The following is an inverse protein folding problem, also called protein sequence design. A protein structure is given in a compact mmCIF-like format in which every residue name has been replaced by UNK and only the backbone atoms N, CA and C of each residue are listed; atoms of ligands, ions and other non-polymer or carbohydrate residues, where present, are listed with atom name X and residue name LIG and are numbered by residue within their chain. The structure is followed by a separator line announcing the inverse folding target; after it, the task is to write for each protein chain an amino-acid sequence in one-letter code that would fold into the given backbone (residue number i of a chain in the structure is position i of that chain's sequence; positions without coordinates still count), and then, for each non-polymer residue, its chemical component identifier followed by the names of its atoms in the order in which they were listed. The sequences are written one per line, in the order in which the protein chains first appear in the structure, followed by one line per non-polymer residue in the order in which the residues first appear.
data_IF_335215258675
#
_entry.id   IF_335215258675
#
_cell.length_a   1.000
_cell.length_b   1.000
_cell.length_c   1.000
_cell.angle_alpha   90.00
_cell.angle_beta   90.00
_cell.angle_gamma   90.00
#
_symmetry.space_group_name_H-M   'P 1'
#
loop_
_entity.id
_entity.type
_entity.pdbx_description
1 polymer ?
#
# COMPACT_ATOMS: atom_id res chain seq x y z
N UNK A 1 -19.66 -39.47 23.32
CA UNK A 1 -19.45 -37.80 23.40
C UNK A 1 -19.06 -37.07 22.40
N UNK A 2 -19.75 -36.81 20.94
CA UNK A 2 -18.91 -36.44 19.62
C UNK A 2 -19.92 -35.38 18.97
N UNK A 3 -20.09 -34.05 20.03
CA UNK A 3 -21.28 -33.10 19.08
C UNK A 3 -20.61 -32.13 19.52
N UNK A 4 -20.31 -31.11 18.58
CA UNK A 4 -20.08 -29.58 19.07
C UNK A 4 -18.25 -29.23 19.38
N UNK A 5 -18.02 -29.69 17.89
CA UNK A 5 -16.62 -29.15 17.68
C UNK A 5 -16.66 -28.62 15.96
N UNK A 6 -18.11 -28.39 15.91
CA UNK A 6 -18.37 -27.81 14.33
C UNK A 6 -18.45 -26.41 14.18
N UNK A 7 -18.48 -25.84 15.50
CA UNK A 7 -18.95 -24.39 15.79
C UNK A 7 -18.04 -23.41 15.46
N UNK A 8 -16.63 -23.91 15.58
CA UNK A 8 -15.40 -22.81 15.19
C UNK A 8 -14.82 -23.05 13.64
N UNK A 9 -14.75 -23.92 12.94
CA UNK A 9 -14.99 -23.67 11.33
C UNK A 9 -15.25 -22.88 10.66
N UNK A 10 -14.28 -21.50 10.89
CA UNK A 10 -14.53 -20.59 9.81
C UNK A 10 -14.58 -20.87 8.50
N UNK A 11 -14.75 -20.16 7.47
CA UNK A 11 -14.69 -20.51 6.29
C UNK A 11 -13.42 -21.43 5.63
N UNK A 12 -13.17 -22.40 4.95
CA UNK A 12 -12.15 -22.90 4.27
C UNK A 12 -12.65 -22.94 2.69
N UNK A 13 -11.50 -22.58 2.27
CA UNK A 13 -11.08 -23.01 0.49
C UNK A 13 -9.80 -24.07 0.61
N UNK A 14 -10.41 -24.66 -0.27
CA UNK A 14 -9.03 -26.09 -0.67
C UNK A 14 -8.57 -26.86 0.61
N UNK A 15 -9.10 -26.56 2.04
CA UNK A 15 -9.21 -27.11 3.21
C UNK A 15 -8.23 -26.34 4.24
N UNK A 16 -8.24 -25.08 3.39
CA UNK A 16 -7.40 -23.68 4.56
C UNK A 16 -8.16 -22.75 4.86
N UNK A 17 -8.26 -22.61 6.42
CA UNK A 17 -8.80 -21.85 6.73
C UNK A 17 -7.94 -20.21 6.63
N UNK A 18 -8.48 -19.36 7.01
CA UNK A 18 -7.69 -17.90 7.27
C UNK A 18 -6.35 -18.11 7.80
N UNK A 19 -6.38 -18.95 9.18
CA UNK A 19 -5.24 -19.09 9.94
C UNK A 19 -4.16 -19.99 9.55
N UNK A 20 -4.67 -20.80 9.43
CA UNK A 20 -3.86 -22.12 8.36
C UNK A 20 -2.74 -21.22 7.51
N UNK A 21 -3.64 -20.57 6.37
CA UNK A 21 -2.85 -20.18 5.74
C UNK A 21 -1.89 -19.08 5.80
N UNK A 22 -2.49 -18.02 6.79
CA UNK A 22 -1.32 -16.75 7.14
C UNK A 22 -0.06 -17.86 7.97
N UNK A 23 -0.40 -18.62 8.76
CA UNK A 23 0.83 -19.29 9.53
C UNK A 23 1.25 -20.35 8.39
N UNK A 24 1.48 -20.93 7.49
CA UNK A 24 1.84 -21.24 6.50
C UNK A 24 2.51 -20.49 5.55
N UNK A 25 2.05 -19.40 5.44
CA UNK A 25 2.97 -18.17 4.67
C UNK A 25 4.05 -17.46 5.76
N UNK A 26 3.37 -17.25 6.88
CA UNK A 26 5.25 -17.33 7.63
C UNK A 26 5.98 -18.21 7.84
N UNK A 27 5.55 -19.20 7.26
CA UNK A 27 6.26 -20.34 7.76
C UNK A 27 7.26 -21.07 6.24
N UNK A 28 6.59 -19.89 5.27
CA UNK A 28 7.30 -19.89 4.06
C UNK A 28 6.66 -21.01 3.12
N UNK A 29 6.04 -21.92 3.34
CA UNK A 29 5.42 -23.41 3.15
C UNK A 29 5.26 -23.33 1.52
N UNK A 30 5.22 -22.36 1.18
CA UNK A 30 4.54 -21.86 -0.06
C UNK A 30 5.36 -21.23 -1.66
N UNK A 31 6.45 -20.87 -0.05
CA UNK A 31 8.17 -19.95 -0.95
C UNK A 31 8.96 -21.16 -1.77
N UNK A 32 8.58 -22.02 -3.23
CA UNK A 32 9.37 -22.88 -3.47
C UNK A 32 9.16 -22.18 -4.81
N UNK A 33 10.80 -22.67 -5.16
CA UNK A 33 11.15 -21.64 -6.28
C UNK A 33 10.88 -22.11 -7.97
N UNK A 34 9.92 -23.30 -8.19
CA UNK A 34 9.78 -23.98 -9.47
C UNK A 34 8.72 -23.56 -9.83
N UNK A 35 7.43 -23.11 -8.76
CA UNK A 35 5.79 -23.62 -9.21
C UNK A 35 5.14 -22.59 -8.85
N UNK A 36 5.91 -21.13 -9.65
CA UNK A 36 5.25 -20.30 -9.46
C UNK A 36 3.23 -19.94 -10.24
N UNK A 37 3.08 -21.06 -10.82
CA UNK A 37 1.39 -21.81 -11.06
C UNK A 37 1.20 -22.08 -9.66
N UNK A 38 1.30 -22.80 -9.44
CA UNK A 38 1.15 -23.00 -7.59
C UNK A 38 0.76 -21.70 -6.57
N UNK A 39 2.11 -20.88 -6.76
CA UNK A 39 1.98 -20.06 -5.87
C UNK A 39 0.87 -18.80 -6.09
N UNK A 40 0.77 -18.83 -7.26
CA UNK A 40 -0.32 -18.03 -7.76
C UNK A 40 -1.86 -18.50 -7.57
N UNK A 41 -1.99 -20.18 -7.71
CA UNK A 41 -3.14 -20.57 -6.99
C UNK A 41 -3.25 -20.18 -5.67
N UNK A 42 -2.13 -20.53 -4.53
CA UNK A 42 -2.27 -20.37 -3.65
C UNK A 42 -2.55 -18.68 -2.59
N UNK A 43 -1.84 -18.14 -3.53
CA UNK A 43 -2.45 -16.53 -3.38
C UNK A 43 -3.85 -16.21 -3.63
N UNK A 44 -4.32 -17.09 -4.97
CA UNK A 44 -5.74 -16.67 -5.05
C UNK A 44 -6.60 -17.30 -4.05
N UNK A 45 -6.16 -18.65 -3.71
CA UNK A 45 -7.18 -19.18 -2.36
C UNK A 45 -6.98 -17.96 -1.06
N UNK A 46 -5.82 -17.73 -0.67
CA UNK A 46 -5.47 -16.59 0.63
C UNK A 46 -6.74 -15.48 -0.15
N UNK A 47 -6.93 -14.69 -1.39
CA UNK A 47 -7.34 -13.49 -1.79
C UNK A 47 -8.54 -13.76 -1.13
N UNK A 48 -9.20 -15.28 -1.81
CA UNK A 48 -10.49 -15.31 -1.73
C UNK A 48 -10.97 -15.84 -0.40
N UNK A 49 -10.11 -16.28 1.06
CA UNK A 49 -10.67 -16.52 1.59
C UNK A 49 -10.46 -15.44 2.54
N UNK A 50 -9.74 -14.38 2.28
CA UNK A 50 -9.46 -12.63 3.04
C UNK A 50 -10.85 -12.03 2.45
N UNK A 51 -11.52 -12.01 1.33
CA UNK A 51 -12.99 -11.68 0.89
C UNK A 51 -14.64 -12.56 1.79
N UNK A 52 -13.70 -14.05 1.89
CA UNK A 52 -15.08 -14.10 1.89
C UNK A 52 -14.71 -14.49 4.01
N UNK A 53 -14.10 -13.92 4.91
CA UNK A 53 -13.68 -13.43 6.07
C UNK A 53 -14.64 -11.65 5.99
N UNK A 54 -14.72 -10.97 5.09
CA UNK A 54 -14.86 -9.61 5.25
C UNK A 54 -13.99 -8.64 5.40
N UNK A 55 -12.50 -9.37 5.10
CA UNK A 55 -11.00 -8.30 4.79
C UNK A 55 -11.01 -8.15 3.27
N UNK A 56 -10.61 -6.91 3.09
CA UNK A 56 -10.36 -6.27 1.63
C UNK A 56 -9.43 -6.35 1.34
N UNK A 57 -9.45 -6.44 -0.28
CA UNK A 57 -7.76 -6.40 -0.82
C UNK A 57 -6.94 -6.20 -0.32
N UNK A 58 -6.82 -5.13 0.29
CA UNK A 58 -5.62 -3.89 0.93
C UNK A 58 -4.74 -4.35 1.53
N UNK A 59 -5.96 -5.48 2.82
CA UNK A 59 -5.36 -6.13 3.98
C UNK A 59 -4.69 -7.32 3.81
N UNK A 60 -5.01 -7.63 2.56
CA UNK A 60 -4.30 -8.99 2.04
C UNK A 60 -2.86 -8.43 1.37
N UNK A 61 -3.17 -7.41 0.90
CA UNK A 61 -1.45 -6.90 0.06
C UNK A 61 -1.02 -6.63 1.52
N UNK A 62 -1.30 -5.65 2.23
CA UNK A 62 -0.74 -5.84 3.75
C UNK A 62 0.24 -6.45 4.43
N UNK A 63 -0.85 -7.68 4.21
CA UNK A 63 -0.28 -9.32 4.97
C UNK A 63 0.78 -9.47 4.38
N UNK A 64 0.95 -9.39 3.32
CA UNK A 64 1.78 -9.99 2.13
C UNK A 64 3.27 -9.32 2.31
N UNK A 65 3.22 -7.70 2.19
CA UNK A 65 4.16 -6.38 2.03
C UNK A 65 4.52 -6.84 4.05
N UNK A 66 3.81 -6.99 5.01
CA UNK A 66 4.42 -7.01 5.89
C UNK A 66 5.29 -8.65 6.79
N UNK A 67 4.63 -9.33 5.78
CA UNK A 67 4.91 -10.94 5.42
C UNK A 67 6.85 -10.82 5.13
N UNK A 68 6.77 -10.61 4.60
CA UNK A 68 8.11 -10.11 3.02
C UNK A 68 9.26 -9.15 4.30
N UNK A 69 8.90 -8.31 4.99
CA UNK A 69 9.37 -7.57 5.92
C UNK A 69 10.00 -8.14 7.24
N UNK A 70 9.17 -9.12 7.41
CA UNK A 70 9.14 -9.94 8.55
C UNK A 70 10.39 -11.06 8.10
N UNK A 71 10.41 -11.71 7.15
CA UNK A 71 10.93 -12.45 6.75
C UNK A 71 12.38 -12.33 6.56
N UNK A 72 12.90 -10.94 5.20
CA UNK A 72 14.09 -10.16 5.47
C UNK A 72 14.36 -10.33 7.18
N UNK A 73 13.96 -9.77 8.07
CA UNK A 73 14.32 -8.99 9.10
C UNK A 73 14.79 -10.30 9.89
N UNK A 74 14.28 -11.50 9.65
CA UNK A 74 14.42 -12.60 10.10
C UNK A 74 15.83 -13.74 9.57
N UNK A 75 15.96 -13.37 7.63
CA UNK A 75 17.15 -13.93 7.66
C UNK A 75 18.34 -12.94 8.25
N UNK A 76 18.09 -11.51 8.06
CA UNK A 76 19.28 -10.93 8.35
C UNK A 76 19.81 -11.23 9.77
N UNK A 77 18.72 -11.16 10.85
CA UNK A 77 19.04 -11.92 12.10
C UNK A 77 19.78 -12.92 12.19
N UNK A 78 19.27 -14.33 11.49
CA UNK A 78 19.92 -15.35 11.53
C UNK A 78 21.35 -15.41 10.85
N UNK A 79 21.54 -14.83 9.87
CA UNK A 79 23.06 -14.78 9.15
C UNK A 79 23.93 -14.16 10.08
N UNK A 80 23.28 -12.78 10.71
CA UNK A 80 24.29 -11.92 11.99
C UNK A 80 24.52 -12.88 13.41
N UNK A 81 23.51 -14.43 13.54
CA UNK A 81 24.05 -14.85 14.60
C UNK A 81 25.33 -15.86 14.21
N UNK A 82 24.74 -16.42 13.13
CA UNK A 82 25.65 -17.05 12.67
C UNK A 82 27.05 -17.12 12.33
N UNK A 83 27.12 -15.45 11.82
CA UNK A 83 28.63 -14.97 12.21
C UNK A 83 29.10 -14.89 13.13
N UNK A 84 28.19 -14.35 14.49
CA UNK A 84 28.87 -14.25 15.60
C UNK A 84 29.11 -15.38 16.54
N UNK A 85 28.21 -17.04 16.15
CA UNK A 85 28.56 -17.78 16.58
C UNK A 85 30.29 -18.06 16.16
N UNK A 86 30.29 -18.27 14.72
CA UNK A 86 31.98 -18.36 13.87
C UNK A 86 32.61 -17.79 14.80
N UNK A 87 32.96 -16.42 15.15
CA UNK A 87 33.53 -15.46 15.34
C UNK A 87 34.10 -15.96 17.05
N UNK A 88 32.60 -17.03 17.92
CA UNK A 88 32.81 -17.22 19.10
C UNK A 88 34.10 -18.22 19.14
N UNK A 89 33.50 -19.11 18.43
CA UNK A 89 34.43 -20.29 17.82
C UNK A 89 35.63 -20.25 17.49
N UNK A 90 36.01 -19.14 16.37
CA UNK A 90 37.33 -18.51 16.05
C UNK A 90 37.98 -17.97 17.65
N UNK A 91 37.46 -17.20 18.32
CA UNK A 91 37.39 -16.71 19.46
C UNK A 91 38.45 -17.94 20.47
N UNK A 92 37.10 -19.13 21.26
CA UNK A 92 37.76 -19.59 21.79
C UNK A 92 38.71 -20.48 21.46
N UNK A 93 38.90 -21.10 19.85
CA UNK A 93 39.92 -21.88 19.37
C UNK A 93 41.43 -20.87 19.36
N UNK A 94 41.53 -19.69 19.17
CA UNK A 94 42.50 -18.53 19.97
C UNK A 94 43.09 -19.22 21.07
N UNK A 95 42.44 -18.99 22.31
CA UNK A 95 42.54 -19.45 23.44
C UNK A 95 42.76 -20.78 23.78
N UNK A 96 43.33 -22.06 22.77
CA UNK A 96 42.94 -23.40 22.96
C UNK A 96 44.51 -23.80 22.10
N UNK A 97 44.93 -22.77 21.05
CA UNK A 97 45.90 -23.02 20.38
C UNK A 97 47.54 -23.29 21.22
N UNK A 98 47.67 -23.36 22.65
CA UNK A 98 48.28 -23.93 23.63
C UNK A 98 48.66 -25.41 24.21
N UNK A 99 47.57 -26.16 23.46
CA UNK A 99 47.61 -27.32 23.83
C UNK A 99 47.14 -28.67 22.69
N UNK A 100 48.68 -28.76 22.19
CA UNK A 100 48.79 -30.25 21.15
C UNK A 100 48.13 -29.77 19.74
N UNK A 101 48.77 -29.10 18.97
CA UNK A 101 48.56 -28.96 17.59
C UNK A 101 47.59 -29.67 16.38
N UNK A 102 47.99 -30.96 16.15
CA UNK A 102 47.31 -31.87 15.60
C UNK A 102 46.01 -32.01 15.59
N UNK A 103 45.62 -31.75 17.02
CA UNK A 103 43.82 -31.96 17.19
C UNK A 103 43.14 -31.25 16.87
N UNK A 104 43.98 -29.55 16.89
CA UNK A 104 43.01 -28.56 16.33
C UNK A 104 42.78 -28.59 15.06
N UNK A 105 43.80 -28.46 13.99
CA UNK A 105 43.36 -28.39 12.45
C UNK A 105 42.34 -29.34 12.03
N UNK A 106 41.94 -30.56 12.43
CA UNK A 106 40.85 -31.33 12.23
C UNK A 106 39.55 -30.98 12.44
N UNK A 107 39.61 -30.76 13.73
CA UNK A 107 38.57 -29.37 14.08
C UNK A 107 38.37 -28.39 13.30
N UNK A 108 39.24 -27.26 13.25
CA UNK A 108 38.87 -26.37 11.92
C UNK A 108 38.85 -26.34 10.88
N UNK A 109 39.34 -27.24 10.43
CA UNK A 109 38.41 -27.93 8.96
C UNK A 109 37.26 -27.92 8.88
N UNK A 110 37.24 -29.11 9.88
CA UNK A 110 35.21 -29.36 10.43
C UNK A 110 34.51 -27.84 10.34
N UNK A 111 34.71 -27.24 11.11
CA UNK A 111 34.03 -26.06 11.30
C UNK A 111 33.89 -25.30 10.22
N UNK A 112 35.16 -25.39 9.49
CA UNK A 112 35.10 -23.95 8.17
C UNK A 112 34.22 -24.88 7.36
N UNK A 113 34.19 -25.97 7.15
CA UNK A 113 33.42 -26.50 6.21
C UNK A 113 32.04 -26.48 6.50
N UNK A 114 31.74 -26.74 7.77
CA UNK A 114 29.86 -26.55 8.13
C UNK A 114 29.62 -25.04 8.19
N UNK A 115 30.37 -24.15 8.39
CA UNK A 115 29.61 -22.97 8.65
C UNK A 115 29.29 -22.18 6.72
N UNK A 116 30.86 -22.77 6.45
CA UNK A 116 30.41 -22.49 5.21
C UNK A 116 29.58 -23.14 4.10
N UNK A 117 29.12 -24.31 4.82
CA UNK A 117 27.87 -25.35 4.22
C UNK A 117 26.54 -24.46 4.65
N UNK A 118 26.33 -24.16 5.87
CA UNK A 118 24.95 -23.19 6.54
C UNK A 118 24.69 -21.83 5.82
N UNK A 119 25.97 -21.26 4.94
CA UNK A 119 25.93 -20.15 4.81
C UNK A 119 25.53 -20.47 3.39
N UNK A 120 26.55 -21.22 2.62
CA UNK A 120 25.49 -21.64 1.39
C UNK A 120 24.35 -21.61 1.07
N UNK A 121 23.85 -23.06 2.17
CA UNK A 121 22.39 -23.45 2.19
C UNK A 121 21.34 -22.04 2.20
N UNK A 122 21.45 -20.85 3.29
CA UNK A 122 21.08 -19.99 3.54
C UNK A 122 20.83 -18.81 2.59
N UNK A 123 21.95 -18.89 1.89
CA UNK A 123 22.14 -18.35 0.47
C UNK A 123 21.54 -18.36 -0.32
N UNK A 124 21.45 -19.89 -1.14
CA UNK A 124 20.33 -20.62 -1.60
C UNK A 124 19.16 -20.42 -1.27
N UNK A 125 18.48 -20.80 -0.42
CA UNK A 125 17.20 -20.20 0.09
C UNK A 125 16.84 -18.69 0.05
N UNK A 126 17.68 -17.87 0.44
CA UNK A 126 17.21 -16.81 0.61
C UNK A 126 17.13 -15.84 -0.54
N UNK A 127 17.53 -16.58 -2.14
CA UNK A 127 17.97 -16.33 -3.33
C UNK A 127 16.68 -16.70 -3.88
N UNK A 128 16.13 -17.80 -3.39
CA UNK A 128 14.97 -18.38 -3.91
C UNK A 128 13.46 -17.91 -3.08
N UNK A 129 13.66 -16.99 -2.05
CA UNK A 129 12.87 -16.41 -1.47
C UNK A 129 12.61 -15.48 -1.95
N UNK A 130 13.69 -14.63 -2.48
CA UNK A 130 13.98 -13.03 -3.20
C UNK A 130 13.08 -13.20 -4.56
N UNK A 131 13.54 -14.37 -5.46
CA UNK A 131 13.02 -14.48 -6.24
C UNK A 131 11.25 -14.74 -6.64
N UNK A 132 11.10 -15.72 -5.38
CA UNK A 132 9.56 -15.41 -5.30
C UNK A 132 8.66 -13.54 -4.84
N UNK A 133 8.94 -13.42 -3.84
CA UNK A 133 8.66 -12.39 -3.29
C UNK A 133 8.96 -11.32 -4.61
N UNK A 134 9.83 -11.02 -5.70
CA UNK A 134 9.45 -10.22 -6.70
C UNK A 134 8.36 -10.96 -7.84
N UNK A 135 7.84 -11.95 -7.88
CA UNK A 135 6.16 -12.28 -8.35
C UNK A 135 5.39 -12.12 -7.67
N UNK A 136 5.56 -12.32 -6.07
CA UNK A 136 4.60 -12.04 -5.90
C UNK A 136 4.10 -10.33 -5.47
N UNK A 137 5.09 -9.41 -5.38
CA UNK A 137 4.82 -8.42 -5.10
C UNK A 137 4.01 -7.74 -7.08
N UNK A 138 4.91 -7.91 -7.86
CA UNK A 138 4.33 -7.83 -9.19
C UNK A 138 2.90 -8.34 -9.40
N UNK A 139 2.59 -9.22 -8.79
CA UNK A 139 1.59 -10.20 -9.22
C UNK A 139 0.41 -9.38 -8.31
N UNK A 140 0.77 -8.66 -7.18
CA UNK A 140 -0.06 -7.86 -5.78
C UNK A 140 0.08 -6.41 -6.18
N UNK A 141 1.11 -5.90 -6.99
CA UNK A 141 0.67 -4.77 -7.61
C UNK A 141 -0.17 -4.25 -8.67
N UNK A 142 -0.11 -5.24 -9.55
CA UNK A 142 -0.95 -5.25 -10.93
C UNK A 142 -2.78 -5.31 -10.12
N UNK A 143 -3.55 -4.48 -10.68
CA UNK A 143 -4.91 -4.57 -10.03
C UNK A 143 -5.66 -5.01 -11.15
N UNK A 144 -5.32 -5.62 -12.36
CA UNK A 144 -5.90 -6.43 -13.46
C UNK A 144 -5.56 -8.10 -12.68
N UNK A 145 -4.33 -8.40 -12.21
CA UNK A 145 -3.96 -9.72 -11.95
C UNK A 145 -4.56 -10.26 -10.70
N UNK A 146 -4.61 -9.04 -9.82
CA UNK A 146 -5.71 -9.32 -8.90
C UNK A 146 -6.99 -9.58 -9.24
N UNK A 147 -7.67 -8.81 -9.78
CA UNK A 147 -9.36 -8.98 -10.38
C UNK A 147 -9.42 -10.13 -11.04
N UNK A 148 -8.00 -10.50 -11.43
CA UNK A 148 -8.76 -11.77 -12.49
C UNK A 148 -8.18 -13.05 -11.25
N UNK A 149 -7.25 -13.16 -10.82
CA UNK A 149 -7.15 -14.06 -9.14
C UNK A 149 -8.18 -14.27 -8.68
N UNK A 150 -9.14 -13.11 -8.21
CA UNK A 150 -10.41 -12.96 -7.67
C UNK A 150 -11.55 -14.00 -8.33
N UNK A 151 -12.00 -13.72 -9.43
CA UNK A 151 -12.47 -13.80 -10.71
C UNK A 151 -12.43 -15.81 -10.90
N UNK A 152 -11.21 -16.43 -10.62
CA UNK A 152 -10.97 -17.66 -11.81
C UNK A 152 -11.07 -18.90 -10.74
N UNK A 153 -11.36 -19.96 -11.11
CA UNK A 153 -11.41 -20.91 -10.13
C UNK A 153 -9.80 -22.00 -9.57
N UNK A 154 -10.16 -22.04 -8.40
CA UNK A 154 -8.81 -22.25 -8.07
C UNK A 154 -7.80 -23.73 -8.60
N UNK A 155 -8.89 -25.08 -9.24
CA UNK A 155 -8.97 -25.72 -9.93
C UNK A 155 -8.25 -25.31 -11.25
N UNK A 156 -8.90 -24.00 -12.13
CA UNK A 156 -7.91 -24.14 -13.41
C UNK A 156 -6.31 -23.38 -13.29
N UNK A 157 -5.76 -25.40 -13.57
CA UNK A 157 -4.10 -24.93 -13.73
C UNK A 157 -3.73 -24.54 -14.84
N UNK A 158 -4.46 -24.93 -15.91
CA UNK A 158 -4.18 -23.77 -16.93
C UNK A 158 -4.00 -22.55 -16.87
N UNK A 159 -4.89 -21.42 -15.92
CA UNK A 159 -5.40 -19.80 -16.03
C UNK A 159 -3.74 -19.97 -15.05
N UNK A 160 -3.63 -20.65 -14.07
CA UNK A 160 -2.24 -20.23 -13.02
C UNK A 160 -1.32 -20.37 -13.71
N UNK A 161 -1.01 -21.13 -15.16
CA UNK A 161 0.26 -21.32 -16.33
C UNK A 161 0.66 -19.93 -17.00
N UNK A 162 -0.62 -19.58 -17.63
CA UNK A 162 -1.04 -18.92 -18.43
C UNK A 162 -0.16 -17.30 -17.28
N UNK A 163 -0.90 -17.56 -16.90
CA UNK A 163 -0.44 -16.27 -15.67
C UNK A 163 0.41 -16.25 -15.15
N UNK A 164 1.24 -16.98 -14.79
CA UNK A 164 2.93 -17.27 -14.19
C UNK A 164 3.93 -16.90 -15.43
N UNK A 165 3.30 -17.45 -16.71
CA UNK A 165 4.14 -16.93 -17.82
C UNK A 165 4.12 -15.09 -18.14
N UNK A 166 3.05 -14.78 -17.82
CA UNK A 166 3.01 -13.25 -18.12
C UNK A 166 3.83 -12.74 -16.82
N UNK A 167 3.47 -12.93 -15.15
CA UNK A 167 4.42 -12.22 -14.57
C UNK A 167 5.86 -12.49 -14.55
N UNK A 168 6.47 -13.74 -15.13
CA UNK A 168 7.70 -13.80 -15.76
C UNK A 168 8.07 -12.94 -16.73
N UNK A 169 7.50 -12.48 -17.79
CA UNK A 169 7.71 -11.20 -19.35
C UNK A 169 7.12 -10.32 -18.40
N UNK A 170 6.61 -10.01 -17.25
CA UNK A 170 6.60 -8.28 -16.93
C UNK A 170 5.41 -7.13 -17.79
N UNK A 171 4.42 -8.51 -18.58
CA UNK A 171 3.78 -8.13 -19.61
C UNK A 171 2.68 -7.95 -18.94
N UNK A 172 1.91 -6.80 -18.33
CA UNK A 172 0.67 -6.44 -17.86
C UNK A 172 -0.24 -5.70 -18.89
N UNK A 173 0.27 -5.11 -20.07
CA UNK A 173 -0.69 -3.75 -20.37
C UNK A 173 -1.22 -4.73 -21.51
N UNK A 174 -0.41 -5.93 -22.13
CA UNK A 174 -1.59 -6.50 -23.59
C UNK A 174 -2.71 -7.59 -23.35
N UNK A 175 -3.25 -7.16 -22.03
CA UNK A 175 -4.28 -8.25 -21.52
C UNK A 175 -5.79 -7.87 -22.28
N UNK A 176 -5.88 -8.04 -23.55
CA UNK A 176 -7.63 -8.66 -24.21
C UNK A 176 -7.95 -9.97 -23.42
N UNK A 177 -8.95 -9.68 -22.87
CA UNK A 177 -9.84 -10.79 -22.86
C UNK A 177 -9.78 -11.58 -23.91
N UNK A 178 -9.87 -12.03 -24.50
CA UNK A 178 -9.72 -13.51 -25.60
C UNK A 178 -11.18 -14.23 -24.29
N UNK A 179 -12.46 -13.52 -25.38
CA UNK A 179 -13.82 -14.06 -25.60
C UNK A 179 -13.77 -15.47 -26.13
N UNK A 180 -12.58 -16.28 -25.97
CA UNK A 180 -12.79 -17.81 -26.24
C UNK A 180 -12.54 -18.82 -25.66
N UNK A 181 -13.47 -20.05 -25.64
CA UNK A 181 -13.46 -21.11 -24.65
C UNK A 181 -14.10 -20.65 -23.47
N UNK A 182 -15.40 -20.91 -22.64
CA UNK A 182 -16.15 -22.16 -23.34
C UNK A 182 -17.81 -21.14 -22.99
N UNK A 183 -18.62 -22.22 -23.95
CA UNK A 183 -19.76 -21.55 -23.77
C UNK A 183 -20.88 -22.24 -22.61
N UNK A 184 -21.17 -21.66 -21.66
CA UNK A 184 -22.54 -21.63 -21.16
C UNK A 184 -23.39 -20.43 -21.02
N UNK A 185 -24.11 -20.09 -21.44
CA UNK A 185 -24.60 -18.48 -20.92
C UNK A 185 -24.71 -18.17 -19.84
N UNK A 186 -24.19 -16.59 -19.75
CA UNK A 186 -23.75 -16.08 -18.39
C UNK A 186 -25.39 -14.88 -18.38
N UNK A 187 -26.24 -14.90 -17.74
CA UNK A 187 -27.11 -13.91 -17.79
C UNK A 187 -25.95 -12.88 -17.31
N UNK A 188 -26.07 -11.56 -17.55
CA UNK A 188 -25.46 -10.62 -16.91
C UNK A 188 -26.16 -10.26 -16.01
N UNK A 189 -25.34 -10.21 -14.53
CA UNK A 189 -26.34 -9.78 -13.56
C UNK A 189 -25.90 -8.40 -13.30
N UNK A 190 -26.62 -7.32 -13.96
CA UNK A 190 -26.69 -5.69 -13.65
C UNK A 190 -27.06 -5.29 -11.93
N UNK A 191 -25.53 -5.74 -11.23
CA UNK A 191 -25.51 -5.27 -9.89
C UNK A 191 -25.32 -3.66 -9.91
N UNK A 192 -25.31 -3.22 -11.30
CA UNK A 192 -24.98 -1.44 -10.98
C UNK A 192 -26.39 -0.82 -10.82
N UNK A 193 -27.31 -1.20 -11.35
CA UNK A 193 -29.03 -0.52 -11.58
C UNK A 193 -29.14 -0.61 -10.23
N UNK A 194 -28.99 -1.83 -9.26
CA UNK A 194 -29.80 -1.83 -8.12
C UNK A 194 -29.16 -1.34 -6.65
N UNK A 195 -27.99 -1.52 -6.94
CA UNK A 195 -27.08 -0.27 -5.97
C UNK A 195 -27.65 1.22 -5.56
N UNK A 196 -27.80 1.46 -6.96
CA UNK A 196 -28.08 3.19 -7.08
C UNK A 196 -29.45 3.23 -7.12
N UNK A 197 -30.45 2.46 -6.86
CA UNK A 197 -32.03 2.59 -6.66
C UNK A 197 -32.31 2.45 -5.07
N UNK A 198 -31.33 1.36 -4.78
CA UNK A 198 -31.32 1.30 -3.19
C UNK A 198 -30.95 2.43 -2.19
N UNK A 199 -30.26 3.28 -3.08
CA UNK A 199 -29.51 4.25 -2.18
C UNK A 199 -30.46 5.42 -2.27
N UNK A 200 -31.30 5.32 -3.52
CA UNK A 200 -31.98 6.61 -3.61
C UNK A 200 -33.71 6.51 -3.17
N UNK A 201 -34.13 4.85 -2.80
CA UNK A 201 -34.90 5.04 -1.84
C UNK A 201 -34.74 5.35 -0.74
N UNK A 202 -33.57 4.97 0.37
CA UNK A 202 -33.24 5.11 1.69
C UNK A 202 -32.98 6.62 2.09
N UNK A 203 -32.64 7.81 0.96
CA UNK A 203 -33.03 9.03 1.16
C UNK A 203 -34.37 9.71 1.37
N UNK A 204 -35.39 8.87 1.58
CA UNK A 204 -36.31 9.71 2.06
C UNK A 204 -37.71 8.87 3.14
N UNK A 205 -36.88 8.19 4.22
CA UNK A 205 -37.52 7.97 5.88
C UNK A 205 -36.40 8.65 6.49
N UNK A 206 -36.08 9.44 6.88
CA UNK A 206 -36.32 10.50 8.12
C UNK A 206 -36.80 11.86 8.53
N UNK A 207 -37.80 11.64 9.04
CA UNK A 207 -38.69 12.70 9.70
C UNK A 207 -39.22 11.84 11.30
N UNK A 208 -38.27 12.97 11.97
CA UNK A 208 -39.43 13.47 13.44
C UNK A 208 -39.74 11.98 14.44
N UNK A 209 -38.74 11.41 15.62
CA UNK A 209 -39.81 11.94 16.92
C UNK A 209 -38.28 12.23 17.98
N UNK A 210 -39.15 12.97 19.05
CA UNK A 210 -38.25 13.53 19.81
C UNK A 210 -38.96 12.76 21.29
N UNK A 211 -38.03 12.60 22.50
CA UNK A 211 -38.36 12.81 23.93
C UNK A 211 -38.61 11.60 24.62
N UNK A 212 -37.61 11.97 25.40
CA UNK A 212 -37.59 11.47 27.33
C UNK A 212 -38.15 10.01 27.70
N UNK A 213 -37.36 9.39 27.97
CA UNK A 213 -36.62 9.60 29.48
C UNK A 213 -35.90 8.82 30.56
N UNK A 214 -35.49 9.28 31.40
CA UNK A 214 -34.13 8.09 32.61
C UNK A 214 -34.51 6.82 33.06
N UNK A 215 -33.37 6.11 32.93
CA UNK A 215 -32.84 5.44 34.27
C UNK A 215 -31.64 4.65 34.31
N UNK A 216 -31.21 4.71 35.45
CA UNK A 216 -29.71 4.70 36.02
C UNK A 216 -29.63 2.93 35.85
N UNK A 217 -28.40 2.11 36.31
CA UNK A 217 -27.94 0.87 36.68
C UNK A 217 -27.23 0.22 36.25
N UNK A 218 -25.93 0.55 37.14
CA UNK A 218 -24.67 -0.44 37.12
C UNK A 218 -24.33 -1.48 36.90
N UNK A 219 -22.40 -1.66 36.47
CA UNK A 219 -21.70 -2.23 36.36
C UNK A 219 -21.74 -3.73 35.93
N UNK A 220 -20.22 -3.86 34.76
CA UNK A 220 -19.34 -4.46 34.81
C UNK A 220 -18.02 -4.31 34.04
N UNK A 221 -17.13 -4.25 34.31
CA UNK A 221 -15.52 -4.03 33.68
C UNK A 221 -15.70 -5.44 32.64
N UNK A 222 -14.94 -5.30 31.24
CA UNK A 222 -14.04 -6.01 30.80
C UNK A 222 -13.89 -5.70 29.64
N UNK A 223 -12.61 -5.70 28.74
CA UNK A 223 -11.71 -5.78 27.68
C UNK A 223 -11.99 -4.42 26.65
N UNK A 224 -10.99 -3.71 26.65
CA UNK A 224 -10.20 -3.34 25.93
C UNK A 224 -9.75 -3.87 24.51
N UNK A 225 -9.43 -3.46 22.97
CA UNK A 225 -9.39 -3.55 22.07
C UNK A 225 -10.66 -3.99 20.89
N UNK A 226 -11.90 -3.43 20.78
CA UNK A 226 -12.31 -3.23 19.41
C UNK A 226 -12.58 -1.90 19.57
N UNK A 227 -11.57 -0.92 18.88
CA UNK A 227 -12.20 0.38 18.41
C UNK A 227 -11.66 1.06 17.13
N UNK A 228 -10.30 0.35 16.59
CA UNK A 228 -9.61 0.33 15.11
C UNK A 228 -10.40 0.03 14.12
N UNK A 229 -11.95 -0.70 13.64
CA UNK A 229 -11.52 -1.89 12.32
C UNK A 229 -13.11 -0.56 11.91
N UNK A 230 -14.19 -0.13 12.32
CA UNK A 230 -14.80 0.58 11.80
C UNK A 230 -14.06 2.12 10.88
N UNK A 231 -13.45 2.65 11.56
CA UNK A 231 -12.80 4.21 11.46
C UNK A 231 -11.88 4.17 10.22
N UNK A 232 -11.02 3.23 9.63
CA UNK A 232 -10.04 2.71 8.74
C UNK A 232 -11.40 3.24 7.09
N UNK A 233 -12.03 2.17 7.31
CA UNK A 233 -13.52 2.61 6.00
C UNK A 233 -14.06 3.55 6.30
N UNK A 234 -14.25 3.91 6.85
CA UNK A 234 -15.40 5.75 7.21
C UNK A 234 -14.50 6.32 6.72
N UNK A 235 -13.30 6.86 7.18
CA UNK A 235 -12.52 7.69 6.91
C UNK A 235 -12.10 7.83 5.55
N UNK A 236 -11.60 6.55 4.64
CA UNK A 236 -11.37 6.44 3.70
C UNK A 236 -12.50 6.72 2.09
N UNK A 237 -13.42 6.68 2.74
CA UNK A 237 -14.93 6.52 2.17
C UNK A 237 -15.46 8.30 2.25
N UNK A 238 -14.73 8.50 3.37
CA UNK A 238 -15.09 10.15 4.00
C UNK A 238 -14.11 10.91 2.98
N UNK A 239 -12.88 10.85 3.15
CA UNK A 239 -11.91 11.47 1.88
C UNK A 239 -12.14 11.58 0.76
N UNK A 240 -12.55 10.59 0.15
CA UNK A 240 -12.72 10.20 -1.10
C UNK A 240 -14.32 11.36 -1.73
N UNK A 241 -14.94 11.39 -0.68
CA UNK A 241 -16.21 12.32 -0.65
C UNK A 241 -15.83 13.53 -0.81
N UNK A 242 -15.04 13.93 -0.01
CA UNK A 242 -14.54 15.83 0.95
C UNK A 242 -13.82 15.88 -0.49
N UNK A 243 -12.87 14.94 -0.88
CA UNK A 243 -12.00 15.55 -2.38
C UNK A 243 -12.88 15.66 -3.46
N UNK A 244 -14.40 14.86 -3.83
CA UNK A 244 -15.31 15.10 -5.24
C UNK A 244 -16.04 16.49 -4.84
N UNK A 245 -16.52 16.65 -3.41
CA UNK A 245 -16.92 18.31 -3.18
C UNK A 245 -16.13 19.19 -3.58
N UNK A 246 -14.96 19.42 -2.67
CA UNK A 246 -13.76 19.96 -3.52
C UNK A 246 -13.44 20.49 -5.13
N UNK A 247 -13.70 19.22 -4.99
CA UNK A 247 -13.03 19.00 -7.30
C UNK A 247 -14.21 20.05 -7.69
N UNK A 248 -15.26 20.10 -7.18
CA UNK A 248 -16.13 21.08 -8.15
C UNK A 248 -16.31 22.19 -8.18
N UNK A 249 -15.45 22.85 -6.56
CA UNK A 249 -15.61 24.18 -6.12
C UNK A 249 -14.74 25.16 -7.11
N UNK A 250 -15.05 25.96 -7.19
CA UNK A 250 -14.04 26.87 -7.78
C UNK A 250 -13.32 27.21 -7.22
N UNK A 251 -11.64 27.08 -7.51
CA UNK A 251 -10.44 28.14 -7.42
C UNK A 251 -10.07 29.15 -6.86
N UNK A 252 -9.99 29.66 -5.90
CA UNK A 252 -9.57 31.20 -5.51
C UNK A 252 -8.24 31.48 -5.77
N UNK A 253 -7.40 30.48 -5.73
CA UNK A 253 -6.24 31.17 -5.61
C UNK A 253 -6.01 31.21 -7.12
N UNK A 254 -5.71 30.54 -8.45
CA UNK A 254 -5.55 30.71 -9.05
C UNK A 254 -6.29 30.71 -10.49
N UNK A 255 -7.40 30.43 -9.86
CA UNK A 255 -8.56 30.07 -11.08
C UNK A 255 -8.57 28.51 -12.03
N UNK A 256 -7.62 27.67 -11.77
CA UNK A 256 -6.94 26.21 -12.09
C UNK A 256 -8.29 25.74 -11.75
N UNK A 257 -8.66 24.46 -12.83
CA UNK A 257 -9.81 23.46 -11.92
C UNK A 257 -9.05 22.85 -10.93
N UNK A 258 -9.96 22.86 -9.89
CA UNK A 258 -9.27 22.21 -8.55
C UNK A 258 -9.27 20.51 -8.87
N UNK A 259 -9.60 20.02 -9.96
CA UNK A 259 -10.06 18.73 -10.25
C UNK A 259 -8.22 18.41 -10.54
N UNK A 260 -7.33 19.27 -11.19
CA UNK A 260 -6.17 19.42 -11.88
C UNK A 260 -5.20 20.09 -11.00
N UNK A 261 -5.66 20.98 -9.77
CA UNK A 261 -4.78 21.07 -8.23
C UNK A 261 -4.70 19.74 -7.60
N UNK A 262 -5.42 19.33 -7.36
CA UNK A 262 -5.94 18.08 -6.55
C UNK A 262 -4.84 16.97 -7.15
N UNK A 263 -4.85 16.94 -8.34
CA UNK A 263 -4.52 15.47 -9.14
C UNK A 263 -2.50 15.99 -9.03
N UNK A 264 -2.56 17.53 -9.30
CA UNK A 264 -1.08 18.12 -8.68
C UNK A 264 -0.65 17.74 -7.71
N UNK A 265 -1.21 17.66 -6.46
CA UNK A 265 -0.52 17.60 -4.97
C UNK A 265 -1.07 16.24 -4.63
N UNK A 266 -1.62 15.09 -5.46
CA UNK A 266 -1.72 14.06 -4.86
C UNK A 266 -0.36 13.34 -4.25
N UNK A 267 0.25 13.48 -4.85
CA UNK A 267 1.86 12.76 -4.27
C UNK A 267 2.04 13.31 -2.98
N UNK A 268 1.75 14.35 -2.30
CA UNK A 268 2.04 14.64 -0.85
C UNK A 268 1.30 13.63 -0.11
N UNK A 269 0.23 12.56 -0.55
CA UNK A 269 -0.73 11.90 0.17
C UNK A 269 -0.20 10.53 -0.17
N UNK A 270 0.72 10.30 -1.09
CA UNK A 270 0.56 8.63 -1.84
C UNK A 270 1.89 7.88 -0.22
N UNK A 271 1.28 7.17 0.38
CA UNK A 271 2.07 6.66 1.42
C UNK A 271 3.17 5.79 0.76
N UNK A 272 2.76 5.48 -0.07
CA UNK A 272 4.14 4.50 -1.05
C UNK A 272 5.03 5.19 -1.49
N UNK A 273 4.90 6.47 -1.80
CA UNK A 273 5.98 7.49 -1.97
C UNK A 273 6.70 8.06 -1.15
N UNK A 274 6.49 7.64 0.48
CA UNK A 274 6.44 8.75 1.71
C UNK A 274 8.33 8.60 1.35
N UNK A 275 9.45 7.78 1.52
CA UNK A 275 10.56 8.24 1.15
C UNK A 275 11.03 9.06 0.68
N UNK A 276 10.79 9.25 -0.78
CA UNK A 276 10.74 10.56 -1.73
C UNK A 276 10.22 11.87 -1.51
N UNK A 277 9.01 11.70 -0.83
CA UNK A 277 8.36 12.77 -0.90
C UNK A 277 7.95 13.60 -0.11
N UNK A 278 7.76 14.75 0.37
CA UNK A 278 6.77 15.21 1.74
C UNK A 278 5.70 14.42 1.89
N UNK A 279 5.22 13.92 3.28
CA UNK A 279 4.09 13.30 3.37
C UNK A 279 2.52 14.32 4.56
N UNK A 280 1.39 14.54 3.55
CA UNK A 280 0.09 15.03 4.61
C UNK A 280 -0.45 13.59 5.12
N UNK A 281 -0.99 13.54 6.37
CA UNK A 281 -2.31 12.98 6.53
C UNK A 281 -3.34 13.30 4.96
N UNK A 282 -4.42 12.10 5.21
CA UNK A 282 -5.40 12.68 4.09
C UNK A 282 -6.41 14.03 4.76
N UNK A 283 -6.55 14.16 6.06
CA UNK A 283 -6.94 15.30 6.97
C UNK A 283 -6.37 16.72 6.79
N UNK A 284 -5.12 16.52 7.08
CA UNK A 284 -4.58 17.78 6.60
C UNK A 284 -4.29 18.50 5.22
N UNK A 285 -4.30 17.51 4.30
CA UNK A 285 -4.72 17.12 2.83
C UNK A 285 -5.64 18.08 2.40
N UNK A 286 -6.91 17.58 2.49
CA UNK A 286 -8.24 18.64 2.57
C UNK A 286 -8.11 19.96 2.94
N UNK A 287 -7.49 19.73 4.40
CA UNK A 287 -7.53 21.16 4.80
C UNK A 287 -6.72 22.24 3.99
N UNK A 288 -5.26 21.62 3.36
CA UNK A 288 -4.58 22.30 2.86
C UNK A 288 -5.49 23.09 1.84
N UNK A 289 -6.00 21.60 1.01
CA UNK A 289 -7.03 22.36 0.19
C UNK A 289 -8.31 23.68 0.07
N UNK A 290 -8.47 23.27 1.29
CA UNK A 290 -9.87 24.04 1.39
C UNK A 290 -9.47 25.48 1.82
N UNK A 291 -8.33 25.81 2.49
CA UNK A 291 -7.72 27.14 2.95
C UNK A 291 -7.05 27.45 2.18
N UNK A 292 -6.03 26.95 1.35
CA UNK A 292 -5.48 27.61 0.49
C UNK A 292 -6.16 27.62 -0.91
N UNK A 293 -7.06 26.96 -1.88
CA UNK A 293 -7.40 27.14 -2.67
C UNK A 293 -8.92 27.65 -2.68
N UNK A 294 -9.30 27.15 -1.59
CA UNK A 294 -10.82 27.99 -1.30
C UNK A 294 -11.44 28.98 -0.83
N UNK A 295 -10.60 29.40 0.02
CA UNK A 295 -10.26 30.64 0.93
C UNK A 295 -11.05 30.37 2.23
N UNK A 296 -10.97 29.23 3.03
CA UNK A 296 -11.53 28.86 4.00
C UNK A 296 -10.35 29.46 5.34
N UNK A 297 -10.74 30.00 6.58
CA UNK A 297 -10.24 30.45 7.61
C UNK A 297 -9.06 29.65 8.15
N UNK A 298 -8.07 29.97 8.25
CA UNK A 298 -6.80 29.04 8.55
C UNK A 298 -6.92 28.94 10.44
N UNK A 299 -6.98 28.11 11.05
CA UNK A 299 -6.97 27.70 12.36
C UNK A 299 -5.63 27.69 12.65
N UNK A 300 -4.51 27.01 11.99
CA UNK A 300 -2.92 26.74 12.75
C UNK A 300 -2.38 26.09 11.23
N UNK A 301 -0.89 26.60 10.65
CA UNK A 301 0.04 26.03 9.95
C UNK A 301 -0.34 24.11 9.77
N UNK A 302 -0.10 23.98 9.08
CA UNK A 302 -0.22 22.37 8.62
C UNK A 302 1.19 21.42 8.53
N UNK A 303 1.70 20.67 9.33
CA UNK A 303 2.85 20.05 9.48
C UNK A 303 3.16 19.01 8.46
N UNK A 304 4.31 18.57 7.81
CA UNK A 304 4.53 17.67 7.17
C UNK A 304 5.02 16.42 8.04
N UNK A 305 4.21 15.17 7.97
CA UNK A 305 4.47 14.01 9.03
C UNK A 305 6.07 13.97 8.19
N UNK A 306 6.80 14.08 7.61
CA UNK A 306 7.88 13.62 6.83
C UNK A 306 9.00 15.29 6.18
N UNK A 307 9.27 16.04 6.95
CA UNK A 307 9.78 17.38 6.44
C UNK A 307 10.81 17.15 5.35
N UNK A 308 10.32 17.25 4.16
CA UNK A 308 11.57 17.45 3.35
C UNK A 308 11.39 18.56 2.30
N UNK A 309 12.09 19.58 3.13
CA UNK A 309 12.22 20.95 2.94
C UNK A 309 12.19 21.44 0.91
N UNK A 310 13.61 20.81 0.64
CA UNK A 310 14.14 21.11 -0.76
C UNK A 310 12.95 20.54 -1.44
N UNK A 311 12.09 19.14 -1.58
CA UNK A 311 11.47 18.94 -2.26
C UNK A 311 10.12 19.26 -2.29
N UNK A 312 9.66 19.80 -1.20
CA UNK A 312 8.34 20.91 -1.09
C UNK A 312 8.33 21.93 -1.94
N UNK A 313 9.75 22.78 -1.73
CA UNK A 313 9.60 23.92 -2.59
C UNK A 313 9.56 23.05 -4.09
N UNK A 314 10.60 22.34 -4.57
CA UNK A 314 10.20 21.68 -5.93
C UNK A 314 8.83 21.44 -6.09
N UNK A 315 8.00 21.03 -5.54
CA UNK A 315 6.61 20.90 -5.90
C UNK A 315 6.28 21.76 -6.00
N UNK A 316 5.70 22.96 -5.32
CA UNK A 316 5.61 24.12 -5.32
C UNK A 316 6.07 25.18 -6.54
N UNK A 317 7.11 25.18 -6.57
CA UNK A 317 7.89 25.51 -8.13
C UNK A 317 7.10 25.24 -9.29
N UNK A 318 7.30 23.06 -9.12
CA UNK A 318 6.34 22.91 -10.03
C UNK A 318 5.33 23.03 -10.76
N UNK A 319 4.60 23.36 -9.55
CA UNK A 319 3.11 23.63 -9.96
C UNK A 319 2.84 24.96 -9.97
N UNK A 320 3.95 25.70 -9.65
CA UNK A 320 3.71 27.44 -10.57
C UNK A 320 4.01 27.25 -11.82
N UNK A 321 4.84 26.73 -12.57
CA UNK A 321 5.58 26.62 -13.62
C UNK A 321 4.28 26.02 -14.70
N UNK A 322 3.39 24.66 -14.00
CA UNK A 322 2.41 24.20 -14.52
C UNK A 322 1.30 25.17 -14.47
N UNK A 323 1.01 26.01 -13.96
CA UNK A 323 0.08 26.98 -13.39
C UNK A 323 0.05 27.99 -14.36
N UNK A 324 1.36 28.76 -14.47
CA UNK A 324 1.85 29.52 -15.90
C UNK A 324 1.37 29.07 -17.15
N UNK A 325 1.77 28.27 -17.51
CA UNK A 325 2.02 27.58 -18.58
C UNK A 325 0.21 27.25 -18.93
N UNK A 326 -0.54 26.67 -18.45
CA UNK A 326 -1.63 26.29 -18.25
C UNK A 326 -3.05 27.70 -18.39
N UNK A 327 -2.31 28.29 -17.84
CA UNK A 327 -3.16 29.99 -18.02
C UNK A 327 -2.57 30.96 -18.86
N UNK A 328 -1.77 30.84 -19.11
CA UNK A 328 -0.80 31.35 -20.46
C UNK A 328 -0.51 33.05 -19.51
N UNK A 329 -0.02 33.18 -18.30
CA UNK A 329 -0.16 33.68 -17.13
C UNK A 329 1.60 34.48 -17.50
N UNK A 330 2.06 35.80 -17.26
CA UNK A 330 3.30 36.21 -17.26
C UNK A 330 4.29 35.58 -16.21
N UNK A 331 5.19 35.51 -16.64
CA UNK A 331 6.32 34.59 -15.45
C UNK A 331 6.41 35.68 -14.52
N UNK A 332 6.80 36.92 -14.85
CA UNK A 332 7.88 37.75 -13.84
C UNK A 332 6.38 38.01 -13.23
N UNK A 333 6.99 38.14 -11.42
CA UNK A 333 6.25 38.77 -10.57
C UNK A 333 5.26 37.39 -9.80
N UNK A 334 5.18 36.23 -10.49
CA UNK A 334 4.50 35.02 -10.22
C UNK A 334 4.69 34.47 -8.97
N UNK A 335 6.08 34.43 -8.67
CA UNK A 335 6.61 33.43 -7.58
C UNK A 335 6.73 33.79 -6.25
N UNK A 336 6.35 35.30 -6.05
CA UNK A 336 5.61 35.81 -4.51
C UNK A 336 4.54 35.25 -4.16
N UNK A 337 3.65 34.95 -4.81
CA UNK A 337 2.34 33.86 -4.59
C UNK A 337 2.30 33.01 -4.21
N UNK A 338 2.86 32.04 -4.91
CA UNK A 338 3.30 30.58 -4.87
C UNK A 338 4.06 30.10 -3.53
N UNK A 339 4.92 31.18 -3.28
CA UNK A 339 6.16 30.77 -1.94
C UNK A 339 5.56 30.96 -0.92
N UNK A 340 4.09 32.46 -0.95
CA UNK A 340 3.41 32.78 0.14
C UNK A 340 1.97 31.39 0.12
N UNK A 341 2.17 30.83 -0.80
CA UNK A 341 1.13 30.03 -0.35
C UNK A 341 1.80 28.55 -0.02
N UNK A 342 3.02 28.61 -0.28
CA UNK A 342 3.93 27.57 0.77
C UNK A 342 4.05 28.30 2.21
N UNK A 343 4.46 29.16 2.60
CA UNK A 343 5.08 29.85 4.03
C UNK A 343 3.55 30.12 4.47
N UNK A 344 2.80 30.46 4.07
CA UNK A 344 1.33 31.37 5.32
C UNK A 344 0.75 29.38 5.28
N UNK A 345 0.71 28.72 4.71
CA UNK A 345 0.05 26.98 5.06
C UNK A 345 0.73 26.33 5.88
N UNK A 346 1.86 26.37 5.46
CA UNK A 346 2.83 25.07 5.95
C UNK A 346 3.90 25.99 7.01
N UNK A 347 4.01 24.53 8.45
CA UNK A 347 5.34 25.16 9.19
C UNK A 347 6.68 24.58 8.88
N UNK A 348 7.80 25.22 9.24
CA UNK A 348 9.07 25.07 9.02
C UNK A 348 9.16 25.56 7.48
N UNK A 349 8.98 26.57 6.76
CA UNK A 349 9.00 27.46 5.55
C UNK A 349 9.36 28.77 5.85
N UNK A 350 10.20 29.69 5.73
CA UNK A 350 10.41 31.04 6.09
C UNK A 350 10.75 31.69 4.71
N UNK A 351 9.98 32.68 4.61
CA UNK A 351 9.80 33.55 3.08
C UNK A 351 10.96 33.74 2.64
N UNK A 352 12.05 34.84 3.20
CA UNK A 352 13.11 34.92 2.99
C UNK A 352 14.04 33.47 2.16
N UNK A 353 14.13 32.50 2.85
CA UNK A 353 14.76 31.34 3.01
C UNK A 353 14.38 30.76 1.85
N UNK A 354 13.23 30.61 1.50
CA UNK A 354 12.33 29.73 0.72
C UNK A 354 12.18 30.64 -0.86
N UNK A 355 11.89 31.94 -0.71
CA UNK A 355 12.44 32.99 -1.78
C UNK A 355 13.94 32.71 -2.83
N UNK A 356 14.66 32.60 -1.95
CA UNK A 356 16.19 32.14 -2.53
C UNK A 356 16.31 31.13 -3.40
N UNK A 357 15.17 29.98 -2.28
CA UNK A 357 16.04 28.54 -3.57
C UNK A 357 14.55 27.82 -3.65
N UNK A 358 13.47 29.03 -4.44
CA UNK A 358 12.04 28.79 -5.04
C UNK A 358 12.49 28.22 -6.84
N UNK A 359 12.64 27.09 -6.71
CA UNK A 359 13.17 26.50 -7.90
C UNK A 359 13.32 24.69 -8.08
N UNK A 360 13.34 24.78 -9.02
CA UNK A 360 13.36 23.04 -9.72
C UNK A 360 15.02 22.76 -9.75
N UNK A 361 15.55 21.72 -9.56
CA UNK A 361 16.62 21.33 -9.94
C UNK A 361 16.51 20.35 -11.36
N UNK A 362 15.54 19.15 -11.31
CA UNK A 362 15.14 18.11 -11.73
C UNK A 362 13.72 18.03 -12.41
N UNK A 363 13.90 18.99 -13.45
CA UNK A 363 11.88 19.26 -14.04
C UNK A 363 11.92 17.83 -14.17
N UNK A 364 12.50 16.54 -14.13
CA UNK A 364 11.83 15.19 -14.91
C UNK A 364 11.68 14.31 -13.90
N UNK A 365 12.00 14.76 -12.14
CA UNK A 365 12.15 13.81 -11.21
C UNK A 365 10.50 13.52 -10.57
N UNK A 366 9.90 14.64 -10.58
CA UNK A 366 8.54 14.57 -10.82
C UNK A 366 7.68 13.64 -11.60
N UNK A 367 8.03 14.22 -12.54
CA UNK A 367 7.30 13.39 -13.73
C UNK A 367 7.67 11.94 -13.75
N UNK A 368 8.94 11.64 -13.09
CA UNK A 368 9.30 9.99 -13.03
C UNK A 368 8.66 9.42 -11.70
N UNK A 369 8.41 9.69 -10.68
CA UNK A 369 8.31 9.89 -9.46
C UNK A 369 6.48 9.31 -9.72
N UNK A 370 5.85 10.24 -10.81
CA UNK A 370 4.28 10.25 -10.98
C UNK A 370 4.07 9.11 -11.56
N UNK A 371 5.41 8.56 -12.82
CA UNK A 371 5.04 7.55 -13.67
C UNK A 371 5.31 6.14 -12.67
N UNK A 372 6.46 6.42 -11.90
CA UNK A 372 7.06 5.22 -11.37
C UNK A 372 5.68 4.78 -9.70
N UNK A 373 5.36 5.32 -9.64
CA UNK A 373 3.76 5.31 -8.39
C UNK A 373 2.40 5.78 -8.96
N UNK A 374 2.57 5.24 -10.56
CA UNK A 374 1.42 6.26 -11.17
C UNK A 374 0.19 4.69 -10.81
N UNK A 375 0.04 3.15 -10.59
CA UNK A 375 -1.00 2.90 -9.97
C UNK A 375 -1.59 3.20 -8.61
N UNK A 376 -0.53 3.33 -7.53
CA UNK A 376 -1.23 4.64 -6.20
C UNK A 376 -1.50 5.73 -6.06
N UNK A 377 -1.00 6.55 -7.60
CA UNK A 377 -1.88 7.33 -7.50
C UNK A 377 -3.30 7.64 -8.17
N UNK A 378 -3.42 6.42 -8.65
CA UNK A 378 -4.74 6.42 -9.31
C UNK A 378 -6.03 6.01 -9.07
N UNK A 379 -5.95 6.18 -7.89
CA UNK A 379 -7.28 6.30 -6.53
C UNK A 379 -8.08 7.79 -6.84
N UNK A 380 -7.24 8.74 -7.04
CA UNK A 380 -7.75 9.50 -7.62
C UNK A 380 -8.85 10.17 -9.27
N UNK A 381 -8.46 9.20 -10.06
CA UNK A 381 -8.95 8.87 -11.52
C UNK A 381 -10.38 9.04 -11.05
N UNK A 382 -10.91 8.41 -10.36
CA UNK A 382 -12.37 8.59 -10.34
C UNK A 382 -13.32 10.52 -10.24
N UNK A 383 -12.24 11.17 -9.85
CA UNK A 383 -12.32 12.41 -9.62
C UNK A 383 -12.35 13.64 -10.89
N UNK A 384 -11.14 12.66 -12.25
CA UNK A 384 -11.14 13.23 -13.41
C UNK A 384 -12.37 13.22 -14.18
N UNK A 385 -12.67 11.80 -13.71
CA UNK A 385 -14.12 10.49 -14.80
C UNK A 385 -15.50 11.38 -13.85
N UNK A 386 -15.58 11.48 -12.83
CA UNK A 386 -16.53 12.61 -12.63
C UNK A 386 -16.89 13.68 -12.67
N UNK A 387 -15.95 14.92 -12.92
CA UNK A 387 -16.23 15.76 -13.19
C UNK A 387 -16.49 16.66 -14.36
N UNK A 388 -16.10 15.14 -15.63
CA UNK A 388 -16.24 14.82 -17.25
C UNK A 388 -17.97 15.06 -17.36
N UNK A 389 -18.59 14.45 -16.44
CA UNK A 389 -20.12 13.87 -16.64
C UNK A 389 -20.60 14.95 -16.26
#
# INVERSE_FOLDING_TARGET
MEKDRSASEGPRIDGLNIHDYKLREYMCVFDRKVDIPNRLRTLTIGLQLYLKYGLSRDQFIEFHKNRQFIVKATMVSIITLLIFVELLVLYKLSLWTGRELNYGIGTYIGAAFTAWFIFYTIRTISKTIRANFIHINTALSSSRCLKRMQLSSVDDHSFFQDLAERVKEGDFDSISVDKKSTGVGSVEPDYGSALLKELATNSHTIKSERDDDNMLGNELIFGETISHRENDTASFTTFRHELLQISTRKNRFNGLPMSVVIDFFNIICCPACSDEVPQLSEIDFIRFLKVAFLGEEMEAKIKFHKNRIMITREIFHQFMSKSIHYLNLPQTGQSEEYISLLCDHFEGFEKEKTANNFRTEDNKRLDKLRNDYKTELQFLQFIQTAVKQ
#
